data_IF_957038670961
#
_entry.id   IF_957038670961
#
_cell.length_a   1.000
_cell.length_b   1.000
_cell.length_c   1.000
_cell.angle_alpha   90.00
_cell.angle_beta   90.00
_cell.angle_gamma   90.00
#
_symmetry.space_group_name_H-M   'P 1'
#
loop_
_entity.id
_entity.type
_entity.pdbx_description
1 polymer ?
#
# COMPACT_ATOMS: atom_id res chain seq x y z
N UNK A 1 -14.62 -13.92 22.89
CA UNK A 1 -14.09 -14.29 21.85
C UNK A 1 -14.49 -13.20 20.88
N UNK A 2 -13.90 -12.13 21.22
CA UNK A 2 -14.28 -11.02 19.72
C UNK A 2 -14.55 -11.47 18.59
N UNK A 3 -15.72 -11.01 18.03
CA UNK A 3 -16.40 -11.71 17.04
C UNK A 3 -14.89 -11.67 15.79
N UNK A 4 -14.76 -11.84 14.79
CA UNK A 4 -13.34 -11.72 13.87
C UNK A 4 -14.29 -10.64 13.10
N UNK A 5 -14.44 -9.20 12.55
CA UNK A 5 -15.10 -8.72 12.05
C UNK A 5 -15.08 -8.97 10.40
N UNK A 6 -16.38 -8.42 10.12
CA UNK A 6 -16.82 -9.44 8.46
C UNK A 6 -15.83 -8.24 7.56
N UNK A 7 -15.21 -8.68 6.84
CA UNK A 7 -14.25 -7.65 5.63
C UNK A 7 -14.22 -8.39 4.05
N UNK A 8 -14.56 -7.71 3.10
CA UNK A 8 -14.22 -7.33 1.76
C UNK A 8 -12.67 -7.18 0.99
N UNK A 9 -12.70 -8.08 -0.29
CA UNK A 9 -11.83 -8.18 -0.91
C UNK A 9 -10.25 -8.24 0.00
N UNK A 10 -9.68 -7.37 -0.16
CA UNK A 10 -8.28 -7.03 0.52
C UNK A 10 -8.28 -6.38 2.16
N UNK A 11 -8.85 -7.59 2.61
CA UNK A 11 -9.27 -7.62 4.39
C UNK A 11 -9.89 -5.89 4.53
N UNK A 12 -10.56 -5.29 3.77
CA UNK A 12 -11.42 -3.96 4.07
C UNK A 12 -12.61 -4.26 4.75
N UNK A 13 -13.01 -3.24 6.17
CA UNK A 13 -14.24 -3.58 7.10
C UNK A 13 -15.13 -3.70 5.93
N UNK A 14 -16.16 -4.08 6.35
CA UNK A 14 -17.63 -4.25 5.69
C UNK A 14 -18.56 -3.16 6.41
N UNK A 15 -17.75 -2.08 7.48
CA UNK A 15 -18.37 -1.72 8.32
C UNK A 15 -18.87 -0.12 7.45
N UNK A 16 -19.68 0.67 7.55
CA UNK A 16 -20.25 2.04 6.54
C UNK A 16 -19.07 3.13 7.72
N UNK A 17 -18.30 3.80 6.76
CA UNK A 17 -18.33 4.77 6.96
C UNK A 17 -16.83 4.59 7.67
N UNK A 18 -16.19 2.99 7.42
CA UNK A 18 -14.97 2.04 7.47
C UNK A 18 -13.99 3.49 6.49
N UNK A 19 -12.39 3.66 7.58
CA UNK A 19 -11.50 3.75 5.98
C UNK A 19 -10.88 2.68 5.74
N UNK A 20 -10.61 3.07 4.65
CA UNK A 20 -10.50 2.26 3.42
C UNK A 20 -9.61 2.88 2.26
N UNK A 21 -9.19 2.14 1.36
CA UNK A 21 -8.74 2.26 0.35
C UNK A 21 -9.60 1.73 -0.87
N UNK A 22 -9.29 2.54 -1.72
CA UNK A 22 -10.32 1.94 -3.26
C UNK A 22 -9.28 2.17 -4.17
N UNK A 23 -9.28 0.98 -4.84
CA UNK A 23 -9.02 0.28 -6.09
C UNK A 23 -9.50 0.57 -7.09
N UNK A 24 -9.73 1.85 -7.95
CA UNK A 24 -10.26 1.73 -9.35
C UNK A 24 -9.85 1.23 -10.64
N UNK A 25 -10.52 0.00 -10.80
CA UNK A 25 -9.97 -0.62 -12.22
C UNK A 25 -11.02 -0.30 -13.48
N UNK A 26 -10.78 0.53 -14.35
CA UNK A 26 -11.92 0.42 -15.32
C UNK A 26 -12.22 -0.50 -16.48
N UNK A 27 -13.01 -1.34 -16.29
CA UNK A 27 -13.30 -2.23 -17.38
C UNK A 27 -12.63 -2.05 -18.77
N UNK A 28 -12.17 -0.91 -18.96
CA UNK A 28 -11.36 -0.60 -20.25
C UNK A 28 -10.36 -1.18 -20.32
N UNK A 29 -9.89 -1.35 -21.59
CA UNK A 29 -8.48 -1.90 -21.52
C UNK A 29 -7.24 -1.04 -21.38
N UNK A 30 -7.73 0.11 -21.67
CA UNK A 30 -6.55 1.35 -21.79
C UNK A 30 -6.97 2.59 -20.44
N UNK A 31 -8.03 2.20 -19.88
CA UNK A 31 -8.35 3.21 -19.03
C UNK A 31 -7.38 3.21 -17.80
N UNK A 32 -7.19 4.56 -16.88
CA UNK A 32 -5.89 4.52 -16.18
C UNK A 32 -6.42 3.82 -14.56
N UNK A 33 -5.89 3.51 -13.91
CA UNK A 33 -6.19 3.15 -12.56
C UNK A 33 -5.70 4.00 -11.34
N UNK A 34 -6.90 3.86 -10.41
CA UNK A 34 -7.10 5.23 -9.29
C UNK A 34 -6.67 4.79 -8.28
N UNK A 35 -6.03 5.17 -7.15
CA UNK A 35 -5.89 4.51 -5.91
C UNK A 35 -6.32 5.55 -5.03
N UNK A 36 -7.46 5.80 -4.75
CA UNK A 36 -8.17 6.67 -3.68
C UNK A 36 -7.74 6.17 -2.16
N UNK A 37 -7.77 6.96 -1.06
CA UNK A 37 -7.90 7.07 0.02
C UNK A 37 -9.14 7.66 0.89
N UNK A 38 -10.12 6.86 1.38
CA UNK A 38 -11.37 6.99 1.75
C UNK A 38 -11.92 7.27 3.18
N UNK A 39 -11.49 8.02 3.67
CA UNK A 39 -11.41 8.70 5.09
C UNK A 39 -12.39 7.73 5.93
N UNK A 40 -13.60 7.58 4.71
CA UNK A 40 -14.67 7.05 5.72
C UNK A 40 -15.42 8.33 7.01
N UNK A 41 -15.91 8.06 8.24
CA UNK A 41 -16.56 9.12 8.98
C UNK A 41 -15.67 10.26 9.48
N UNK A 42 -14.38 9.58 9.54
CA UNK A 42 -12.89 10.85 9.72
C UNK A 42 -13.00 11.61 7.99
N UNK A 43 -13.49 11.47 7.22
CA UNK A 43 -13.74 12.92 6.35
C UNK A 43 -14.53 13.53 6.83
N UNK A 44 -14.70 14.53 6.18
CA UNK A 44 -15.32 15.95 6.13
C UNK A 44 -15.39 16.40 7.45
N UNK A 45 -15.08 15.89 8.61
CA UNK A 45 -14.30 16.66 9.90
C UNK A 45 -13.49 17.76 10.06
N UNK A 46 -13.53 18.69 10.29
CA UNK A 46 -12.53 19.69 10.19
C UNK A 46 -11.62 19.99 9.45
N UNK A 47 -12.31 19.87 7.81
CA UNK A 47 -11.82 20.56 7.11
C UNK A 47 -10.99 18.94 6.33
N UNK A 48 -11.21 17.92 6.70
CA UNK A 48 -10.49 17.09 6.05
C UNK A 48 -11.46 16.41 4.73
N UNK A 49 -10.66 16.24 3.83
CA UNK A 49 -11.51 16.01 2.32
C UNK A 49 -11.83 14.31 2.74
N UNK A 50 -13.11 14.20 2.42
CA UNK A 50 -14.21 12.89 2.33
C UNK A 50 -13.33 11.56 1.78
N UNK A 51 -12.20 12.13 0.28
CA UNK A 51 -11.48 11.11 -0.11
C UNK A 51 -10.75 11.76 -0.53
N UNK A 52 -9.09 11.24 -0.78
CA UNK A 52 -8.29 11.80 -1.32
C UNK A 52 -7.81 10.66 -2.94
N UNK A 53 -8.00 11.20 -4.31
CA UNK A 53 -6.76 10.24 -5.14
C UNK A 53 -5.35 10.26 -5.09
N UNK A 54 -4.80 9.40 -4.33
CA UNK A 54 -3.08 9.21 -4.10
C UNK A 54 -2.71 8.98 -4.84
N UNK A 55 -3.28 8.02 -6.62
CA UNK A 55 -2.53 7.41 -7.42
C UNK A 55 -3.23 7.39 -8.72
N UNK A 56 -2.79 8.02 -9.76
CA UNK A 56 -3.69 7.71 -11.20
C UNK A 56 -2.06 6.56 -11.69
N UNK A 57 -2.28 5.62 -12.53
CA UNK A 57 -1.51 4.72 -13.01
C UNK A 57 -2.05 4.77 -14.09
N UNK A 58 -1.00 4.89 -15.15
CA UNK A 58 -1.20 4.35 -16.73
C UNK A 58 -1.63 2.21 -16.28
N UNK A 59 -2.23 1.68 -17.24
CA UNK A 59 -2.82 0.32 -17.12
C UNK A 59 -1.50 -0.67 -17.11
N UNK A 60 -0.67 -0.24 -18.08
CA UNK A 60 0.36 -0.68 -18.02
C UNK A 60 1.60 -1.52 -16.58
N UNK A 61 1.67 0.01 -15.86
CA UNK A 61 2.46 -0.15 -14.80
C UNK A 61 1.50 -0.82 -14.00
N UNK A 62 0.29 -0.45 -13.74
CA UNK A 62 -0.86 -1.40 -12.62
C UNK A 62 -0.76 -3.14 -13.10
N UNK A 63 -0.62 -2.85 -14.40
CA UNK A 63 -0.52 -4.70 -14.49
C UNK A 63 0.79 -5.45 -14.25
N UNK A 64 1.73 -4.35 -14.45
CA UNK A 64 3.03 -5.14 -14.05
C UNK A 64 2.93 -5.26 -12.02
N UNK A 65 2.49 -4.41 -11.56
CA UNK A 65 2.67 -4.34 -10.22
C UNK A 65 1.31 -5.23 -9.20
N UNK A 66 0.28 -4.72 -9.60
CA UNK A 66 -0.64 -5.95 -8.96
C UNK A 66 -0.82 -7.10 -8.35
N UNK A 67 0.23 -7.89 -9.40
CA UNK A 67 0.14 -8.99 -8.61
C UNK A 67 0.95 -9.48 -7.55
N UNK A 68 2.20 -8.88 -7.67
CA UNK A 68 3.29 -8.55 -6.56
C UNK A 68 2.41 -8.12 -5.14
N UNK A 69 1.88 -7.12 -5.24
CA UNK A 69 0.79 -6.83 -4.33
C UNK A 69 -0.60 -7.74 -3.99
N UNK A 70 -1.29 -7.86 -4.39
CA UNK A 70 -2.03 -9.16 -4.35
C UNK A 70 -1.27 -10.47 -3.52
N UNK A 71 0.03 -10.90 -3.96
CA UNK A 71 0.37 -11.79 -3.33
C UNK A 71 0.78 -11.59 -1.80
N UNK A 72 1.65 -10.91 -1.88
CA UNK A 72 1.81 -10.23 -0.45
C UNK A 72 0.82 -9.47 0.43
N UNK A 73 -0.24 -9.37 -0.32
CA UNK A 73 -1.59 -9.62 0.76
C UNK A 73 -2.30 -10.53 1.10
N UNK A 74 -2.47 -10.96 0.13
CA UNK A 74 -2.99 -12.40 0.00
C UNK A 74 -2.39 -13.17 1.42
N UNK A 75 -0.83 -13.09 1.28
CA UNK A 75 0.14 -14.17 2.12
C UNK A 75 -0.48 -13.83 3.93
N UNK A 76 -0.31 -12.17 4.01
CA UNK A 76 -0.82 -11.72 5.64
C UNK A 76 -2.39 -11.80 5.46
N UNK A 77 -3.11 -11.81 5.04
CA UNK A 77 -4.81 -12.19 4.85
C UNK A 77 -4.73 -13.84 5.34
N UNK A 78 -4.27 -14.75 4.78
CA UNK A 78 -4.39 -15.71 5.27
C UNK A 78 -3.53 -16.18 6.71
N UNK A 79 -2.54 -15.61 6.82
CA UNK A 79 -1.67 -15.40 8.15
C UNK A 79 -2.40 -15.16 9.27
N UNK A 80 -3.66 -13.98 9.25
CA UNK A 80 -4.57 -13.54 9.85
C UNK A 80 -5.87 -14.57 9.75
N UNK A 81 -6.14 -15.56 9.04
CA UNK A 81 -7.35 -16.07 8.73
C UNK A 81 -8.21 -15.15 8.28
N UNK A 82 -7.73 -14.44 7.52
CA UNK A 82 -9.37 -13.41 6.81
C UNK A 82 -9.16 -14.55 5.02
N UNK A 83 -10.57 -13.94 4.78
CA UNK A 83 -10.76 -14.09 3.20
C UNK A 83 -9.50 -13.50 2.85
N UNK A 84 -8.74 -14.25 1.27
CA UNK A 84 -7.89 -13.81 0.21
C UNK A 84 -8.79 -12.79 -0.61
N UNK A 85 -7.76 -11.87 -1.35
CA UNK A 85 -9.00 -10.41 -2.10
C UNK A 85 -8.40 -11.47 -3.50
N UNK A 86 -8.84 -10.73 -4.90
CA UNK A 86 -8.51 -10.84 -6.23
C UNK A 86 -8.43 -9.65 -6.98
N UNK A 87 -7.71 -9.34 -7.71
CA UNK A 87 -8.36 -7.69 -8.39
C UNK A 87 -9.42 -7.60 -9.32
N UNK A 88 -10.29 -7.32 -9.73
CA UNK A 88 -11.24 -7.33 -10.59
C UNK A 88 -11.57 -5.82 -11.03
N UNK A 89 -12.48 -5.79 -12.26
CA UNK A 89 -12.60 -4.67 -12.94
C UNK A 89 -13.39 -3.78 -11.87
N UNK A 90 -13.86 -2.82 -11.88
CA UNK A 90 -14.47 -1.78 -10.86
C UNK A 90 -13.79 -1.35 -9.61
N UNK A 91 -14.50 -1.43 -8.25
CA UNK A 91 -14.19 -1.16 -7.39
C UNK A 91 -13.48 -2.13 -6.66
N UNK A 92 -12.67 -2.12 -6.26
CA UNK A 92 -11.61 -3.09 -5.28
C UNK A 92 -11.11 -2.43 -3.54
N UNK A 93 -11.58 -3.01 -2.56
CA UNK A 93 -11.27 -2.28 -1.52
C UNK A 93 -10.40 -2.98 -0.51
N UNK A 94 -9.27 -2.04 0.03
CA UNK A 94 -8.48 -2.37 0.53
C UNK A 94 -8.02 -1.82 2.10
N UNK A 95 -7.93 -3.01 2.74
CA UNK A 95 -7.74 -2.34 4.61
C UNK A 95 -6.41 -0.73 4.28
N UNK A 96 -6.60 -0.07 5.24
CA UNK A 96 -6.71 1.47 5.12
C UNK A 96 -4.54 0.67 5.50
N UNK A 97 -4.22 -0.50 6.15
CA UNK A 97 -2.59 0.07 6.12
C UNK A 97 -1.54 -0.75 5.02
N UNK A 98 -2.77 -1.96 4.48
CA UNK A 98 -2.50 -2.77 3.24
C UNK A 98 -2.67 -1.19 1.84
N UNK A 99 -3.39 -0.63 1.76
CA UNK A 99 -3.49 0.65 1.25
C UNK A 99 -2.65 1.38 0.95
N UNK A 100 -2.13 2.02 2.02
CA UNK A 100 -0.83 2.62 2.54
C UNK A 100 0.17 2.19 1.53
N UNK A 101 0.54 0.13 1.56
CA UNK A 101 1.62 0.02 1.41
C UNK A 101 1.41 -0.13 -0.31
N UNK A 102 0.12 -0.17 -0.82
CA UNK A 102 0.06 -0.07 -2.10
C UNK A 102 0.46 1.35 -2.69
N UNK A 103 0.11 2.21 -2.39
CA UNK A 103 0.55 3.79 -2.69
C UNK A 103 2.06 4.01 -2.71
N UNK A 104 2.64 3.42 -2.08
CA UNK A 104 4.65 3.30 -2.11
C UNK A 104 4.95 2.53 -2.91
N UNK A 105 4.05 1.38 -3.30
CA UNK A 105 4.66 0.80 -4.27
C UNK A 105 3.75 1.36 -5.41
N UNK A 106 3.03 2.30 -5.97
CA UNK A 106 2.83 2.49 -7.01
C UNK A 106 3.17 4.16 -7.12
N UNK A 107 3.32 4.86 -6.13
CA UNK A 107 4.85 5.49 -6.00
C UNK A 107 5.81 5.93 -6.88
N UNK A 108 6.61 3.98 -6.51
CA UNK A 108 7.70 3.99 -7.26
C UNK A 108 7.85 3.66 -8.34
N UNK A 109 6.43 3.03 -8.80
CA UNK A 109 6.45 2.49 -10.10
C UNK A 109 5.76 3.04 -11.36
N UNK A 110 5.25 4.71 -11.12
CA UNK A 110 4.71 5.54 -11.75
C UNK A 110 5.51 6.22 -13.21
N UNK A 111 6.74 6.24 -12.81
CA UNK A 111 7.65 6.41 -14.05
C UNK A 111 8.37 5.57 -14.42
N UNK A 112 7.97 4.39 -13.89
CA UNK A 112 9.29 3.01 -13.88
C UNK A 112 9.22 2.45 -16.05
N UNK A 113 10.46 2.24 -15.89
CA UNK A 113 10.13 1.49 -17.40
C UNK A 113 9.80 0.02 -16.96
N UNK A 114 9.64 -0.55 -18.01
CA UNK A 114 9.48 -1.92 -18.09
C UNK A 114 10.58 -3.17 -17.59
N UNK A 115 11.85 -2.28 -17.44
CA UNK A 115 13.25 -3.53 -17.23
C UNK A 115 13.05 -3.05 -15.58
N UNK A 116 12.69 -1.66 -14.79
CA UNK A 116 12.42 -1.46 -13.39
C UNK A 116 11.19 -2.42 -13.05
N UNK A 117 10.31 -2.00 -13.50
CA UNK A 117 9.12 -2.72 -12.49
C UNK A 117 9.00 -3.88 -11.58
N UNK A 118 9.51 -4.67 -12.54
CA UNK A 118 10.08 -6.04 -11.66
C UNK A 118 11.00 -6.28 -10.60
N UNK A 119 12.42 -5.00 -10.41
CA UNK A 119 13.05 -4.69 -9.64
C UNK A 119 12.28 -3.85 -8.38
N UNK A 120 11.32 -3.12 -8.46
CA UNK A 120 10.68 -1.97 -7.97
C UNK A 120 9.69 -3.32 -7.08
N UNK A 121 8.85 -3.81 -7.90
CA UNK A 121 7.70 -4.58 -6.97
C UNK A 121 9.23 -6.11 -6.18
N UNK A 122 10.22 -6.55 -6.66
CA UNK A 122 10.98 -7.43 -5.59
C UNK A 122 11.60 -7.07 -4.47
N UNK A 123 11.62 -5.44 -4.37
CA UNK A 123 12.49 -4.46 -3.31
C UNK A 123 11.38 -4.22 -2.71
N UNK A 124 10.54 -3.83 -3.12
CA UNK A 124 8.82 -3.31 -2.31
C UNK A 124 8.64 -4.50 -1.15
N UNK A 125 8.36 -5.62 -1.80
CA UNK A 125 8.06 -6.81 -1.28
C UNK A 125 9.49 -7.22 -0.27
N UNK A 126 10.60 -6.83 -0.42
CA UNK A 126 11.46 -7.04 0.74
C UNK A 126 11.43 -5.78 2.07
N UNK A 127 10.95 -4.81 2.04
CA UNK A 127 10.30 -4.07 3.39
C UNK A 127 9.74 -4.87 4.09
N UNK A 128 9.89 -4.33 5.20
CA UNK A 128 8.75 -5.06 6.35
C UNK A 128 7.77 -3.79 6.00
N UNK A 129 6.70 -4.56 6.66
CA UNK A 129 5.18 -3.77 6.44
C UNK A 129 5.56 -2.29 7.15
N UNK A 130 6.10 -2.29 8.62
CA UNK A 130 5.87 -0.99 9.33
C UNK A 130 7.12 -0.12 8.12
N UNK A 131 8.29 -0.46 7.36
CA UNK A 131 9.24 0.41 6.76
C UNK A 131 8.38 1.02 5.48
N UNK A 132 7.26 0.08 5.19
CA UNK A 132 6.56 0.79 4.13
C UNK A 132 4.98 1.75 4.33
N UNK A 133 5.05 1.35 5.82
CA UNK A 133 3.91 2.61 6.21
C UNK A 133 4.60 4.20 6.79
N UNK A 134 6.18 3.59 7.19
CA UNK A 134 6.72 5.03 7.38
C UNK A 134 7.03 5.78 6.20
N UNK A 135 7.40 5.22 5.01
CA UNK A 135 7.61 5.43 3.79
C UNK A 135 6.60 6.04 2.98
N UNK A 136 5.34 5.60 3.54
CA UNK A 136 3.91 5.94 2.71
C UNK A 136 3.67 7.57 3.72
N UNK A 137 3.92 7.18 5.24
CA UNK A 137 4.01 9.07 6.24
C UNK A 137 5.02 9.75 5.56
N UNK A 138 6.17 9.47 5.44
CA UNK A 138 7.20 10.75 5.01
C UNK A 138 6.69 10.93 3.65
N UNK A 139 6.37 10.46 2.60
CA UNK A 139 5.61 10.77 1.16
C UNK A 139 4.36 11.55 1.31
N UNK A 140 3.43 11.04 1.80
CA UNK A 140 2.24 11.93 1.65
C UNK A 140 2.31 12.99 2.73
N UNK A 141 2.68 13.67 3.58
CA UNK A 141 2.95 14.56 4.07
C UNK A 141 3.45 15.40 3.04
N UNK A 142 4.69 15.41 1.96
CA UNK A 142 5.03 16.31 1.31
C UNK A 142 4.42 16.07 -0.52
N UNK A 143 4.39 15.14 -0.69
CA UNK A 143 4.08 14.57 -2.29
C UNK A 143 2.91 13.73 -2.62
N UNK A 144 1.88 13.84 -1.29
CA UNK A 144 0.45 13.25 -1.68
C UNK A 144 -0.96 12.88 -2.88
N UNK A 145 0.09 13.64 -3.73
CA UNK A 145 -1.62 13.87 -4.15
C UNK A 145 -0.91 13.91 -6.00
N UNK A 146 -1.98 13.40 -6.68
CA UNK A 146 -1.43 12.55 -8.35
C UNK A 146 -0.49 13.37 -8.87
N UNK A 147 -0.20 14.83 -9.02
CA UNK A 147 0.62 15.34 -9.74
C UNK A 147 2.00 15.96 -8.96
N UNK A 148 2.25 15.19 -7.90
CA UNK A 148 3.39 14.73 -7.42
C UNK A 148 4.23 14.09 -7.90
N UNK A 149 4.02 13.82 -9.18
CA UNK A 149 5.09 12.45 -9.75
C UNK A 149 6.29 12.69 -9.67
N UNK A 150 7.29 13.64 -9.60
CA UNK A 150 8.35 13.79 -10.08
C UNK A 150 9.25 14.45 -8.70
N UNK A 151 9.12 14.75 -7.28
CA UNK A 151 9.66 15.51 -6.44
C UNK A 151 9.86 15.35 -5.46
N UNK A 152 10.15 15.64 -4.12
CA UNK A 152 10.61 14.96 -2.60
C UNK A 152 10.62 13.64 -2.50
N UNK A 153 10.12 12.84 -2.19
CA UNK A 153 10.24 11.43 -1.27
C UNK A 153 9.22 10.73 -2.53
N UNK A 154 8.54 11.57 -3.04
CA UNK A 154 8.19 10.40 -4.32
C UNK A 154 9.04 10.00 -5.25
N UNK A 155 9.86 11.12 -5.73
CA UNK A 155 10.88 10.71 -6.85
C UNK A 155 12.33 10.12 -5.98
N UNK A 156 12.30 9.97 -4.79
CA UNK A 156 13.60 9.17 -3.75
C UNK A 156 13.09 8.03 -4.17
N UNK A 157 11.72 7.20 -3.84
CA UNK A 157 11.29 6.10 -3.96
C UNK A 157 11.29 5.30 -4.93
N UNK A 158 10.90 5.87 -6.05
CA UNK A 158 11.27 5.82 -7.38
C UNK A 158 13.30 4.95 -7.46
N UNK A 159 13.83 6.27 -7.14
CA UNK A 159 15.52 6.15 -7.45
C UNK A 159 15.50 4.94 -6.82
N UNK A 160 15.25 4.89 -4.85
CA UNK A 160 15.69 4.07 -4.39
C UNK A 160 15.01 2.30 -4.78
N UNK A 161 13.99 2.39 -5.13
CA UNK A 161 13.55 0.92 -5.58
C UNK A 161 13.91 0.54 -7.14
N UNK A 162 13.96 1.79 -7.92
CA UNK A 162 14.20 1.54 -9.68
C UNK A 162 15.68 0.98 -9.87
N UNK A 163 16.92 1.27 -8.50
CA UNK A 163 18.03 1.62 -9.14
C UNK A 163 18.99 -0.07 -9.02
N UNK A 164 19.61 -0.56 -9.72
CA UNK A 164 20.30 -2.01 -9.27
C UNK A 164 19.61 -2.98 -9.79
N UNK A 165 20.15 -4.25 -10.10
CA UNK A 165 19.28 -5.72 -10.41
C UNK A 165 18.41 -5.96 -9.11
N UNK A 166 17.27 -6.94 -9.74
CA UNK A 166 16.63 -7.60 -8.81
C UNK A 166 17.38 -7.96 -8.08
N UNK A 167 16.57 -8.14 -6.49
CA UNK A 167 17.67 -8.87 -5.59
C UNK A 167 17.60 -10.70 -6.19
N UNK A 168 18.47 -11.17 -6.21
CA UNK A 168 18.91 -12.56 -6.45
C UNK A 168 17.88 -13.00 -5.01
N UNK A 169 17.06 -14.32 -5.76
CA UNK A 169 16.67 -15.50 -4.40
C UNK A 169 17.85 -16.09 -3.59
N UNK A 170 18.46 -15.42 -2.50
CA UNK A 170 18.86 -15.75 -1.14
C UNK A 170 18.70 -15.83 -0.12
N UNK A 171 18.72 -16.89 0.63
CA UNK A 171 17.99 -17.04 1.88
C UNK A 171 18.38 -15.60 2.44
N UNK A 172 17.38 -14.85 1.91
CA UNK A 172 17.86 -13.53 3.04
C UNK A 172 18.17 -13.85 4.79
N UNK A 173 19.01 -13.15 5.28
CA UNK A 173 19.31 -12.62 6.64
C UNK A 173 17.47 -12.46 7.47
N UNK A 174 17.00 -13.56 8.21
CA UNK A 174 15.72 -12.90 8.82
C UNK A 174 16.65 -12.17 9.58
N UNK A 175 15.79 -11.07 9.73
CA UNK A 175 15.59 -10.09 10.34
C UNK A 175 15.13 -10.02 12.01
N UNK A 176 15.55 -9.63 13.26
CA UNK A 176 14.59 -9.78 14.26
C UNK A 176 13.16 -9.18 13.91
N UNK A 177 12.08 -9.85 14.32
CA UNK A 177 10.53 -8.59 14.51
C UNK A 177 11.05 -7.88 15.46
N UNK A 178 10.41 -6.37 14.81
CA UNK A 178 10.38 -5.24 16.01
C UNK A 178 9.17 -5.67 16.74
N UNK A 179 9.95 -5.21 18.39
CA UNK A 179 8.94 -5.41 19.57
C UNK A 179 7.74 -4.32 19.56
N UNK A 180 6.57 -4.46 19.93
CA UNK A 180 5.71 -3.99 20.12
C UNK A 180 5.97 -2.34 20.87
N UNK A 181 6.30 -1.75 19.89
CA UNK A 181 7.56 -0.06 20.10
C UNK A 181 6.32 0.02 21.43
N UNK A 182 4.95 -0.25 21.71
CA UNK A 182 4.23 0.13 23.18
C UNK A 182 4.67 -0.48 23.97
N UNK A 183 4.87 -2.00 24.09
CA UNK A 183 5.73 -2.28 25.28
C UNK A 183 7.36 -2.65 25.73
N UNK A 184 7.30 -1.59 25.20
CA UNK A 184 8.81 -1.37 25.44
C UNK A 184 9.29 -1.07 26.87
N UNK A 185 9.91 -1.54 27.65
CA UNK A 185 10.14 -1.16 29.07
C UNK A 185 10.65 0.47 29.70
N UNK A 186 10.89 1.29 28.40
CA UNK A 186 11.21 2.33 28.48
C UNK A 186 9.54 3.22 28.79
N UNK A 187 8.47 2.81 27.85
CA UNK A 187 7.59 3.41 27.98
C UNK A 187 6.55 2.91 29.12
N UNK A 188 7.36 1.78 30.06
CA UNK A 188 6.52 1.03 30.70
C UNK A 188 6.58 1.71 31.71
N UNK A 189 5.98 3.34 31.94
CA UNK A 189 6.27 4.06 33.57
C UNK A 189 6.34 3.85 34.35
N UNK A 190 7.05 3.74 35.46
CA UNK A 190 6.78 3.62 37.06
C UNK A 190 5.32 4.22 37.41
N UNK A 191 4.97 3.47 37.84
CA UNK A 191 3.32 4.09 38.22
C UNK A 191 3.85 4.95 39.33
#
# INVERSE_FOLDING_TARGET
MSEKPATVDFGAPEGFGAHVFRVEIPAARAGEVRIVEDYGYRGSEAGIPREEERVVLERRIWSAIADVARREFNSRLKAAGLKTGRWHAGNNLVERLLGRELCVLAWAAEKATDAELPVIGSKWAALRPEERWWLFMVTVAEAGLPDDHDRGWRRALHLALADGEAPKPSRRRPRPAEPDLLELPLFRGKA
#
